data_IF_131711702747
#
_entry.id   IF_131711702747
#
_cell.length_a   1.000
_cell.length_b   1.000
_cell.length_c   1.000
_cell.angle_alpha   90.00
_cell.angle_beta   90.00
_cell.angle_gamma   90.00
#
_symmetry.space_group_name_H-M   'P 1'
#
loop_
_entity.id
_entity.type
_entity.pdbx_description
1 polymer ?
#
# COMPACT_ATOMS: atom_id res chain seq x y z
N UNK A 1 4.13 -10.82 26.48
CA UNK A 1 4.13 -9.14 26.59
C UNK A 1 5.84 -8.75 26.37
N UNK A 2 6.72 -8.92 24.84
CA UNK A 2 7.99 -8.47 25.10
C UNK A 2 7.74 -7.11 25.78
N UNK A 3 8.90 -6.86 26.19
CA UNK A 3 10.03 -5.25 26.24
C UNK A 3 9.62 -4.00 26.07
N UNK A 4 9.40 -3.14 26.29
CA UNK A 4 8.73 -1.83 25.72
C UNK A 4 10.24 -1.66 24.32
N UNK A 5 10.06 -1.29 23.40
CA UNK A 5 11.35 -1.03 22.24
C UNK A 5 12.06 0.01 22.70
N UNK A 6 13.21 -0.11 23.21
CA UNK A 6 13.49 1.70 23.61
C UNK A 6 14.29 2.39 22.24
N UNK A 7 12.97 2.66 21.37
CA UNK A 7 13.50 3.59 20.65
C UNK A 7 14.71 4.58 20.71
N UNK A 8 15.86 4.52 19.68
CA UNK A 8 16.48 5.32 19.47
C UNK A 8 16.15 7.33 19.49
N UNK A 9 16.78 8.02 20.00
CA UNK A 9 16.66 9.57 19.83
C UNK A 9 16.85 10.15 18.46
N UNK A 10 16.78 9.70 17.76
CA UNK A 10 17.45 10.06 16.24
C UNK A 10 15.64 9.84 15.83
N UNK A 11 15.23 11.02 15.26
CA UNK A 11 14.01 11.20 14.20
C UNK A 11 14.54 11.13 12.66
N UNK A 12 13.10 10.40 12.23
CA UNK A 12 13.19 10.60 11.10
C UNK A 12 12.48 11.67 10.40
N UNK A 13 13.32 12.69 9.97
CA UNK A 13 12.67 14.28 9.56
C UNK A 13 11.89 13.90 8.20
N UNK A 14 12.25 13.16 6.93
CA UNK A 14 11.29 13.56 5.51
C UNK A 14 11.94 11.82 5.23
N UNK A 15 11.54 11.93 3.99
CA UNK A 15 12.37 10.44 3.10
C UNK A 15 12.22 11.16 1.46
N UNK A 16 12.97 10.46 0.86
CA UNK A 16 13.31 11.38 -0.06
C UNK A 16 12.53 11.12 -1.34
N UNK A 17 11.67 10.36 -0.98
CA UNK A 17 10.22 10.32 -1.67
C UNK A 17 9.58 11.24 -1.79
N UNK A 18 9.05 11.87 -0.55
CA UNK A 18 8.39 13.08 -0.47
C UNK A 18 9.05 14.23 -1.19
N UNK A 19 10.12 14.40 -1.45
CA UNK A 19 10.67 15.55 -2.75
C UNK A 19 10.61 14.71 -3.73
N UNK A 20 11.06 13.54 -4.25
CA UNK A 20 10.73 13.14 -5.71
C UNK A 20 9.32 13.53 -5.94
N UNK A 21 8.09 13.41 -5.20
CA UNK A 21 7.34 13.73 -5.30
C UNK A 21 6.22 14.62 -5.24
N UNK A 22 7.40 15.41 -4.96
CA UNK A 22 6.50 16.61 -4.61
C UNK A 22 5.56 16.99 -3.40
N UNK A 23 5.35 15.93 -2.15
CA UNK A 23 4.30 16.16 -1.35
C UNK A 23 4.68 17.12 0.08
N UNK A 24 5.71 18.04 -0.28
CA UNK A 24 6.38 18.26 0.99
C UNK A 24 5.25 19.28 1.60
N UNK A 25 4.12 19.94 0.28
CA UNK A 25 3.74 21.10 1.28
C UNK A 25 1.86 20.12 1.93
N UNK A 26 2.03 19.35 1.41
CA UNK A 26 0.39 18.38 1.84
C UNK A 26 0.51 17.98 3.02
N UNK A 27 1.56 17.27 3.01
CA UNK A 27 2.35 16.54 4.43
C UNK A 27 2.17 17.32 5.60
N UNK A 28 2.60 19.08 5.57
CA UNK A 28 2.51 19.94 6.03
C UNK A 28 1.51 20.25 6.46
N UNK A 29 0.27 20.79 5.89
CA UNK A 29 -0.75 20.55 6.09
C UNK A 29 -1.50 19.43 6.52
N UNK A 30 -1.29 18.44 6.80
CA UNK A 30 -1.89 17.37 7.48
C UNK A 30 -2.90 16.71 7.04
N UNK A 31 -3.43 17.19 5.56
CA UNK A 31 -5.12 16.91 5.65
C UNK A 31 -5.18 16.33 4.23
N UNK A 32 -4.11 15.61 3.93
CA UNK A 32 -3.52 14.47 3.04
C UNK A 32 -4.81 13.31 3.15
N UNK A 33 -5.70 13.06 2.13
CA UNK A 33 -6.36 11.96 2.59
C UNK A 33 -7.54 11.81 3.63
N UNK A 34 -8.53 12.99 3.90
CA UNK A 34 -9.14 13.45 4.81
C UNK A 34 -10.38 12.97 5.01
N UNK A 35 -10.88 12.18 5.47
CA UNK A 35 -11.85 11.55 5.38
C UNK A 35 -12.60 10.14 5.07
N UNK A 36 -10.94 9.28 4.22
CA UNK A 36 -10.95 8.17 3.79
C UNK A 36 -10.17 7.07 4.31
N UNK A 37 -11.17 6.00 4.64
CA UNK A 37 -10.45 4.79 5.28
C UNK A 37 -9.54 3.88 4.59
N UNK A 38 -8.40 3.93 4.97
CA UNK A 38 -7.33 3.02 4.42
C UNK A 38 -7.01 2.04 5.12
N UNK A 39 -7.43 0.29 4.63
CA UNK A 39 -6.66 -0.96 5.02
C UNK A 39 -5.61 -1.14 4.21
N UNK A 40 -4.79 -1.49 5.59
CA UNK A 40 -3.26 -2.03 5.22
C UNK A 40 -3.38 -3.47 5.72
N UNK A 41 -3.05 -4.43 5.06
CA UNK A 41 -2.88 -5.55 5.01
C UNK A 41 -1.57 -6.23 5.35
N UNK A 42 -0.93 -6.68 6.18
CA UNK A 42 -0.01 -6.67 6.62
C UNK A 42 0.70 -7.53 7.66
N UNK A 43 1.67 -7.74 8.44
CA UNK A 43 2.36 -7.63 9.64
C UNK A 43 2.13 -6.77 10.84
N UNK A 44 1.35 -6.87 11.91
CA UNK A 44 1.04 -5.80 12.94
C UNK A 44 2.48 -4.76 12.54
N UNK A 45 1.73 -3.55 12.79
CA UNK A 45 2.33 -2.47 13.22
C UNK A 45 2.59 -2.00 14.50
N UNK A 46 3.88 -1.59 14.82
CA UNK A 46 3.75 -0.93 16.37
C UNK A 46 3.75 0.36 16.23
N UNK A 47 2.80 0.84 16.55
CA UNK A 47 2.19 2.36 16.82
C UNK A 47 2.80 2.98 18.06
N UNK A 48 3.52 2.21 18.69
CA UNK A 48 4.84 3.30 19.82
C UNK A 48 5.86 3.44 18.91
N UNK A 49 6.18 3.35 17.89
CA UNK A 49 7.05 3.73 16.71
C UNK A 49 7.00 5.38 16.53
N UNK A 50 8.47 6.02 16.69
CA UNK A 50 8.27 7.67 17.09
C UNK A 50 7.41 7.92 16.05
N UNK A 51 7.60 7.77 14.12
CA UNK A 51 7.11 8.08 13.28
C UNK A 51 5.64 7.87 13.29
N UNK A 52 4.74 6.93 14.09
CA UNK A 52 3.76 6.86 14.00
C UNK A 52 2.91 7.56 15.36
N UNK A 53 3.62 8.26 15.95
CA UNK A 53 3.28 9.18 17.15
C UNK A 53 2.22 10.35 16.40
N UNK A 54 0.64 10.03 17.49
CA UNK A 54 -0.06 10.81 17.07
C UNK A 54 -0.97 10.51 15.55
N UNK A 55 -0.56 9.30 14.79
CA UNK A 55 -1.61 8.50 13.34
C UNK A 55 -2.37 8.60 14.51
N UNK A 56 -3.78 8.56 13.07
CA UNK A 56 -5.06 7.81 12.78
C UNK A 56 -5.05 6.48 12.65
N UNK A 57 -4.06 5.41 13.52
CA UNK A 57 -3.89 3.92 13.55
C UNK A 57 -4.32 3.23 14.25
N UNK A 58 -5.13 2.53 13.43
CA UNK A 58 -6.13 0.96 14.64
C UNK A 58 -4.92 -0.56 14.42
N UNK A 59 -4.76 -1.20 15.10
CA UNK A 59 -3.89 -2.26 14.78
C UNK A 59 -4.70 -3.12 14.81
N UNK A 60 -5.81 -4.43 14.20
CA UNK A 60 -6.81 -5.30 14.13
C UNK A 60 -6.33 -6.59 13.89
N UNK A 61 -5.83 -7.02 14.80
CA UNK A 61 -5.12 -8.54 14.38
C UNK A 61 -6.52 -9.63 13.60
N UNK A 62 -6.10 -10.58 13.10
CA UNK A 62 -7.07 -11.33 12.06
C UNK A 62 -7.22 -12.80 12.76
N UNK A 63 -6.21 -12.65 13.75
CA UNK A 63 -5.96 -13.98 14.70
C UNK A 63 -4.90 -13.73 15.70
N UNK A 64 -5.19 -14.86 16.83
CA UNK A 64 -4.13 -14.79 17.34
C UNK A 64 -3.06 -15.82 17.32
N UNK A 65 -1.48 -15.03 17.14
CA UNK A 65 -0.51 -15.38 16.78
C UNK A 65 0.20 -14.58 17.48
N UNK A 66 2.01 -15.10 17.35
CA UNK A 66 3.00 -14.03 17.88
C UNK A 66 3.72 -14.05 16.90
N UNK A 67 3.97 -12.57 15.92
CA UNK A 67 4.52 -11.81 15.25
C UNK A 67 5.89 -11.89 15.35
N UNK A 68 6.99 -12.13 15.35
CA UNK A 68 8.42 -11.95 14.55
C UNK A 68 8.71 -10.29 14.78
N UNK A 69 9.80 -9.83 15.20
CA UNK A 69 10.44 -8.79 14.74
C UNK A 69 10.37 -7.98 13.59
N UNK A 70 10.38 -9.09 12.53
CA UNK A 70 10.97 -8.67 11.31
C UNK A 70 9.17 -8.28 11.09
N UNK A 71 8.72 -9.15 11.04
CA UNK A 71 6.92 -8.85 10.68
C UNK A 71 6.56 -8.16 10.89
N UNK A 72 7.00 -7.26 12.49
CA UNK A 72 6.43 -6.15 13.00
C UNK A 72 6.61 -4.89 12.38
N UNK A 73 8.39 -5.07 12.14
CA UNK A 73 9.06 -3.90 11.55
C UNK A 73 8.71 -3.50 10.40
N UNK A 74 8.08 -4.88 9.49
CA UNK A 74 7.73 -4.73 7.80
C UNK A 74 6.43 -4.02 7.97
N UNK A 75 5.50 -4.19 8.84
CA UNK A 75 3.99 -3.65 9.23
C UNK A 75 4.08 -2.28 9.71
N UNK A 76 4.83 -1.94 10.35
CA UNK A 76 5.55 -0.86 10.87
C UNK A 76 5.95 0.37 9.76
N UNK A 77 6.57 -0.19 9.12
CA UNK A 77 7.63 0.42 7.83
C UNK A 77 6.47 0.83 6.74
N UNK A 78 5.08 -0.36 6.45
CA UNK A 78 4.46 -0.02 5.35
C UNK A 78 2.90 1.24 5.90
N UNK A 79 2.84 1.07 7.30
CA UNK A 79 2.25 1.60 7.86
C UNK A 79 2.49 3.42 8.09
N UNK A 80 3.62 3.31 8.42
CA UNK A 80 4.59 4.81 8.21
C UNK A 80 4.47 5.55 7.14
N UNK A 81 4.81 4.81 5.80
CA UNK A 81 4.59 5.54 4.54
C UNK A 81 3.81 5.93 4.67
N UNK A 82 2.21 5.70 5.00
CA UNK A 82 0.77 6.38 5.17
C UNK A 82 0.19 7.28 5.88
N UNK A 83 1.21 7.24 7.40
CA UNK A 83 0.33 7.95 8.79
C UNK A 83 1.64 8.94 9.15
N UNK A 84 2.54 8.55 8.79
CA UNK A 84 3.69 9.52 9.72
C UNK A 84 4.02 10.64 9.80
N UNK A 85 3.71 11.42 10.52
CA UNK A 85 3.86 12.66 10.67
C UNK A 85 4.94 13.69 9.66
N UNK A 86 6.16 13.18 9.92
CA UNK A 86 6.97 14.39 8.90
C UNK A 86 6.86 13.40 7.27
N UNK A 87 6.36 12.30 6.79
CA UNK A 87 6.76 11.68 5.44
C UNK A 87 5.35 10.72 5.20
N UNK A 88 4.02 10.95 5.91
CA UNK A 88 3.22 9.78 5.80
C UNK A 88 2.76 10.59 4.54
N UNK A 89 2.31 9.91 3.61
CA UNK A 89 1.20 10.54 2.16
C UNK A 89 -0.33 10.38 2.51
N UNK A 90 -1.11 9.81 3.53
CA UNK A 90 -1.80 10.01 3.62
C UNK A 90 -2.41 10.27 4.46
N UNK A 91 -1.64 11.37 5.82
CA UNK A 91 -1.56 10.93 7.10
C UNK A 91 -2.88 11.98 7.68
N UNK A 92 -3.82 12.17 6.94
CA UNK A 92 -5.63 12.72 7.43
C UNK A 92 -6.23 11.62 7.06
N UNK A 93 -5.85 10.29 6.71
CA UNK A 93 -6.66 9.12 6.61
C UNK A 93 -6.39 8.76 7.62
N UNK A 94 -8.08 7.43 8.25
CA UNK A 94 -7.65 6.48 9.23
C UNK A 94 -7.53 5.45 8.34
N UNK A 95 -6.51 4.60 8.99
CA UNK A 95 -5.66 3.87 8.89
C UNK A 95 -6.06 2.50 9.80
N UNK A 96 -6.34 1.50 8.88
CA UNK A 96 -6.48 0.42 9.82
C UNK A 96 -5.83 -0.68 9.34
N UNK A 97 -4.83 -1.40 9.90
CA UNK A 97 -3.37 -2.14 9.65
C UNK A 97 -4.57 -3.68 10.24
N UNK A 98 -5.00 -4.31 9.25
CA UNK A 98 -5.35 -5.59 9.17
C UNK A 98 -4.17 -6.82 9.46
N UNK A 99 -4.26 -7.24 10.58
CA UNK A 99 -2.57 -7.82 11.01
C UNK A 99 -2.89 -9.13 10.79
N UNK A 100 -1.94 -9.99 9.56
CA UNK A 100 -1.69 -11.37 9.61
C UNK A 100 -0.53 -12.04 10.11
N UNK A 101 -1.08 -13.15 9.79
CA UNK A 101 0.65 -13.99 10.11
C UNK A 101 1.51 -13.91 8.81
N UNK A 102 2.87 -13.23 8.53
CA UNK A 102 3.86 -13.79 7.31
C UNK A 102 4.09 -14.87 7.69
N UNK A 103 5.06 -15.30 6.65
CA UNK A 103 5.76 -16.96 6.67
C UNK A 103 6.57 -17.35 7.18
N UNK A 104 7.28 -16.15 8.55
CA UNK A 104 7.77 -16.32 9.62
C UNK A 104 7.37 -16.49 10.47
N UNK A 105 6.12 -16.28 10.91
CA UNK A 105 5.48 -16.10 12.16
C UNK A 105 4.80 -17.06 12.81
N UNK A 106 5.00 -17.48 13.98
CA UNK A 106 4.20 -18.30 15.13
C UNK A 106 2.62 -18.52 15.12
N UNK A 107 2.54 -19.30 14.13
CA UNK A 107 1.05 -19.50 13.82
C UNK A 107 0.05 -20.28 14.82
N UNK A 108 -0.73 -19.87 15.41
CA UNK A 108 -1.66 -20.62 15.94
C UNK A 108 -2.84 -21.12 15.80
N UNK A 109 -3.18 -22.60 15.62
CA UNK A 109 -4.63 -23.45 15.21
C UNK A 109 -5.79 -22.32 14.73
N UNK A 110 -6.12 -21.21 15.54
CA UNK A 110 -7.10 -20.28 15.33
C UNK A 110 -6.44 -19.10 13.81
N UNK A 111 -5.33 -19.38 13.39
CA UNK A 111 -4.72 -18.72 12.08
C UNK A 111 -5.04 -19.92 11.05
N UNK A 112 -5.54 -20.89 11.01
CA UNK A 112 -5.49 -21.27 10.22
C UNK A 112 -6.64 -21.06 8.84
N UNK A 113 -6.27 -20.85 7.76
CA UNK A 113 -6.74 -20.39 7.05
C UNK A 113 -7.04 -18.73 6.55
N UNK A 114 -6.49 -18.57 8.04
CA UNK A 114 -6.64 -16.70 8.12
C UNK A 114 -4.89 -15.97 6.95
N UNK A 115 -5.81 -15.24 6.14
CA UNK A 115 -4.70 -14.99 5.25
C UNK A 115 -5.44 -13.23 4.46
N UNK A 116 -5.01 -12.85 3.28
CA UNK A 116 -5.22 -11.97 2.30
C UNK A 116 -6.51 -11.79 2.59
N UNK A 117 -7.57 -13.17 2.19
CA UNK A 117 -8.95 -13.02 1.67
C UNK A 117 -9.51 -12.82 2.96
N UNK A 118 -9.49 -13.41 4.28
CA UNK A 118 -10.19 -12.69 4.99
C UNK A 118 -9.75 -11.45 5.82
N UNK A 119 -8.37 -11.08 5.51
CA UNK A 119 -7.99 -9.47 5.95
C UNK A 119 -9.32 -8.39 5.06
N UNK A 120 -8.91 -8.66 3.64
CA UNK A 120 -9.80 -7.89 2.37
C UNK A 120 -11.63 -8.05 3.23
N UNK A 121 -12.10 -8.93 2.93
CA UNK A 121 -13.37 -9.12 3.67
C UNK A 121 -13.60 -8.30 4.79
N UNK A 122 -12.80 -7.99 6.12
CA UNK A 122 -12.88 -7.45 7.18
C UNK A 122 -13.04 -6.11 6.97
N UNK A 123 -11.66 -5.65 5.83
CA UNK A 123 -11.24 -4.19 5.29
C UNK A 123 -12.76 -3.93 4.83
N UNK A 124 -13.29 -4.52 3.67
CA UNK A 124 -14.54 -4.45 3.11
C UNK A 124 -15.75 -4.05 4.45
N UNK A 125 -15.77 -4.88 4.91
CA UNK A 125 -17.00 -5.03 6.35
C UNK A 125 -16.97 -3.58 6.97
N UNK A 126 -15.15 -3.01 7.17
CA UNK A 126 -15.53 -1.71 7.78
C UNK A 126 -15.26 -0.38 7.06
N UNK A 127 -16.06 -0.95 6.09
CA UNK A 127 -15.92 0.20 4.89
C UNK A 127 -14.91 1.15 4.33
N UNK A 128 -13.67 0.55 4.35
CA UNK A 128 -12.35 1.07 3.89
C UNK A 128 -12.84 1.57 2.73
N UNK A 129 -12.05 2.25 1.80
CA UNK A 129 -11.98 2.55 0.46
C UNK A 129 -10.99 2.11 -0.42
N UNK A 130 -9.54 2.09 0.17
CA UNK A 130 -8.82 2.18 -0.58
C UNK A 130 -8.22 0.18 0.43
N UNK A 131 -7.59 -0.43 -0.37
CA UNK A 131 -7.01 -1.63 0.77
C UNK A 131 -5.36 -1.46 -0.13
N UNK A 132 -3.94 -1.55 0.84
CA UNK A 132 -2.68 -1.40 0.38
C UNK A 132 -3.04 -3.55 0.92
N UNK A 133 -2.01 -4.03 0.11
CA UNK A 133 -1.26 -5.13 -0.09
C UNK A 133 0.11 -5.15 -0.05
N UNK A 134 1.11 -5.18 0.95
CA UNK A 134 2.47 -5.24 0.79
C UNK A 134 3.08 -6.64 0.98
N UNK A 135 2.35 -7.67 0.78
CA UNK A 135 3.01 -8.72 0.90
C UNK A 135 2.74 -9.21 -0.63
N UNK A 136 3.65 -10.02 -1.01
CA UNK A 136 4.33 -11.04 -1.93
C UNK A 136 4.41 -12.13 -1.86
N UNK A 137 4.27 -13.26 -2.66
CA UNK A 137 4.11 -14.60 -2.90
C UNK A 137 2.75 -15.46 -2.09
N UNK A 138 2.67 -16.29 -2.21
CA UNK A 138 1.80 -17.05 -1.74
C UNK A 138 0.72 -17.45 -2.68
N UNK A 139 0.18 -18.67 -2.59
CA UNK A 139 -0.96 -19.35 -3.62
C UNK A 139 -2.40 -18.61 -3.93
N UNK A 140 -2.59 -18.03 -5.09
CA UNK A 140 -3.52 -17.44 -5.01
C UNK A 140 -4.41 -18.39 -5.65
N UNK A 141 -5.34 -18.63 -3.99
CA UNK A 141 -6.67 -19.24 -4.45
C UNK A 141 -7.91 -18.64 -4.74
N UNK A 142 -8.72 -19.56 -4.99
CA UNK A 142 -10.12 -19.12 -5.18
C UNK A 142 -10.26 -17.65 -4.42
N UNK A 143 -10.48 -18.43 -2.61
CA UNK A 143 -10.98 -17.43 -1.89
C UNK A 143 -10.50 -16.71 -1.88
N UNK A 144 -9.48 -16.11 -2.30
CA UNK A 144 -8.72 -14.42 -2.31
C UNK A 144 -9.00 -13.89 -3.75
N UNK A 145 -9.26 -14.83 -4.91
CA UNK A 145 -9.41 -14.21 -6.24
C UNK A 145 -11.02 -13.72 -6.06
N UNK A 146 -11.99 -14.16 -5.44
CA UNK A 146 -13.52 -13.97 -4.74
C UNK A 146 -13.55 -13.18 -4.24
N UNK A 147 -12.45 -12.81 -2.73
CA UNK A 147 -12.36 -11.89 -2.11
C UNK A 147 -11.73 -10.05 -2.56
N UNK A 148 -10.90 -10.82 -4.03
CA UNK A 148 -10.59 -9.65 -4.19
C UNK A 148 -11.75 -8.97 -5.54
N UNK A 149 -12.34 -9.83 -6.35
CA UNK A 149 -13.48 -9.44 -7.08
C UNK A 149 -14.58 -9.10 -6.27
N UNK A 150 -15.11 -8.92 -4.93
CA UNK A 150 -16.06 -8.85 -4.17
C UNK A 150 -15.53 -7.44 -3.71
N UNK A 151 -14.21 -6.74 -3.15
CA UNK A 151 -13.87 -5.69 -2.73
C UNK A 151 -14.04 -4.93 -4.06
N UNK A 152 -13.48 -5.22 -5.29
CA UNK A 152 -13.88 -4.66 -6.72
C UNK A 152 -14.92 -4.11 -7.06
N UNK A 153 -15.94 -5.08 -6.74
CA UNK A 153 -17.28 -4.88 -7.10
C UNK A 153 -17.82 -3.87 -6.11
N UNK A 154 -17.78 -3.70 -4.89
CA UNK A 154 -18.36 -3.15 -4.47
C UNK A 154 -17.44 -1.56 -3.90
N UNK A 155 -16.34 -1.13 -4.76
CA UNK A 155 -15.36 0.10 -5.07
C UNK A 155 -14.47 0.29 -4.31
N UNK A 156 -14.37 -0.64 -3.81
CA UNK A 156 -12.96 -0.53 -2.90
C UNK A 156 -11.47 -0.79 -3.86
N UNK A 157 -10.73 0.05 -3.71
CA UNK A 157 -9.81 -0.29 -4.50
C UNK A 157 -8.59 -0.65 -3.99
N UNK A 158 -7.97 -1.66 -4.70
CA UNK A 158 -7.33 -2.98 -4.46
C UNK A 158 -5.77 -2.15 -4.73
N UNK A 159 -4.72 -1.86 -4.06
CA UNK A 159 -3.09 -1.64 -4.62
C UNK A 159 -2.49 -2.89 -3.90
N UNK A 160 -2.05 -3.48 -4.73
CA UNK A 160 -0.77 -4.65 -4.21
C UNK A 160 0.50 -4.26 -4.92
N UNK A 161 1.59 -5.19 -4.30
CA UNK A 161 3.08 -4.92 -4.79
C UNK A 161 3.32 -6.02 -5.79
N UNK A 162 3.85 -5.87 -6.25
CA UNK A 162 4.06 -6.36 -7.78
C UNK A 162 5.79 -7.47 -7.27
N UNK A 163 5.90 -7.67 -6.15
CA UNK A 163 7.13 -8.33 -6.11
C UNK A 163 8.37 -8.11 -6.53
N UNK A 164 9.11 -8.65 -6.10
CA UNK A 164 10.77 -8.32 -5.79
C UNK A 164 11.57 -9.53 -6.50
N UNK A 165 11.32 -10.36 -7.16
CA UNK A 165 11.91 -11.58 -7.59
C UNK A 165 12.53 -11.23 -8.97
N UNK A 166 12.50 -9.73 -9.95
CA UNK A 166 13.06 -9.13 -11.09
C UNK A 166 12.05 -10.26 -12.39
N UNK A 167 10.62 -10.55 -12.13
CA UNK A 167 10.17 -11.06 -13.11
C UNK A 167 9.39 -10.63 -13.78
N UNK A 168 9.04 -11.05 -14.58
CA UNK A 168 8.31 -10.50 -16.27
C UNK A 168 7.47 -11.74 -16.18
N UNK A 169 5.56 -10.54 -16.24
CA UNK A 169 4.91 -11.63 -16.08
C UNK A 169 4.35 -12.81 -14.92
N UNK A 170 4.69 -12.20 -13.63
CA UNK A 170 5.06 -13.63 -12.91
C UNK A 170 3.66 -14.01 -12.76
N UNK A 171 3.52 -15.18 -13.24
CA UNK A 171 2.16 -16.32 -13.04
C UNK A 171 1.53 -15.92 -11.40
N UNK A 172 -0.32 -15.88 -10.99
CA UNK A 172 -0.44 -16.35 -9.75
C UNK A 172 -0.15 -14.89 -8.70
N UNK A 173 0.26 -13.78 -9.28
CA UNK A 173 0.48 -12.80 -8.75
C UNK A 173 -0.75 -11.72 -8.58
N UNK A 174 -1.32 -11.62 -7.16
CA UNK A 174 -1.96 -10.80 -6.95
C UNK A 174 -2.14 -9.68 -7.61
N UNK A 175 -1.12 -8.59 -8.26
CA UNK A 175 -0.81 -7.49 -9.07
C UNK A 175 -1.26 -7.98 -10.52
N UNK A 176 -1.59 -9.01 -10.87
CA UNK A 176 -1.95 -9.33 -12.18
C UNK A 176 -3.43 -9.45 -12.01
N UNK A 177 -4.14 -9.63 -10.73
CA UNK A 177 -5.81 -10.36 -10.55
C UNK A 177 -6.25 -8.89 -11.20
N UNK A 178 -7.33 -9.25 -12.09
CA UNK A 178 -8.54 -8.45 -13.00
C UNK A 178 -9.08 -6.88 -12.00
N UNK A 179 -8.75 -5.66 -11.92
CA UNK A 179 -9.50 -4.77 -11.01
C UNK A 179 -8.32 -3.82 -10.29
N UNK A 180 -7.11 -5.00 -10.19
CA UNK A 180 -6.45 -4.49 -8.55
C UNK A 180 -5.48 -3.49 -9.54
N UNK A 181 -4.60 -2.35 -8.51
CA UNK A 181 -3.61 -1.69 -9.38
C UNK A 181 -1.81 -2.48 -8.81
N UNK A 182 -1.01 -2.58 -9.67
CA UNK A 182 0.28 -3.26 -9.25
C UNK A 182 0.80 -1.99 -8.77
N UNK A 183 1.56 -1.85 -8.10
CA UNK A 183 2.43 -1.08 -7.64
C UNK A 183 3.79 -1.79 -7.77
N UNK A 184 4.70 -1.17 -8.64
CA UNK A 184 6.30 -1.25 -8.91
C UNK A 184 7.36 -0.55 -8.00
N UNK A 185 8.58 -1.04 -7.85
CA UNK A 185 9.38 0.05 -7.29
C UNK A 185 9.91 0.64 -8.44
N UNK A 186 10.06 2.09 -8.17
CA UNK A 186 11.38 2.85 -8.64
C UNK A 186 12.41 3.53 -7.89
N UNK A 187 13.46 4.07 -8.18
CA UNK A 187 14.61 4.99 -7.62
C UNK A 187 14.34 5.96 -7.67
N UNK A 188 14.72 7.53 -6.81
CA UNK A 188 14.58 8.47 -6.81
C UNK A 188 14.59 9.05 -8.67
N UNK A 189 14.76 8.76 -9.69
CA UNK A 189 14.94 9.25 -10.63
C UNK A 189 13.94 8.69 -11.37
N UNK A 190 12.84 7.84 -11.19
CA UNK A 190 11.93 7.06 -11.97
C UNK A 190 12.23 6.24 -12.40
N UNK A 191 13.83 5.41 -12.49
CA UNK A 191 13.80 3.69 -13.49
C UNK A 191 13.24 3.21 -12.55
N UNK A 192 12.97 2.19 -13.12
CA UNK A 192 12.31 0.47 -12.06
C UNK A 192 13.39 0.01 -11.58
N UNK A 193 13.30 -0.27 -10.61
CA UNK A 193 14.59 -1.35 -9.49
C UNK A 193 14.65 -2.48 -9.88
N UNK A 194 15.60 -2.99 -9.99
CA UNK A 194 16.00 -4.09 -10.69
C UNK A 194 15.42 -5.47 -10.35
N UNK A 195 14.88 -5.57 -9.04
CA UNK A 195 14.22 -6.51 -8.29
C UNK A 195 12.79 -6.06 -8.47
N UNK A 196 12.26 -5.30 -8.80
CA UNK A 196 11.06 -4.69 -9.26
C UNK A 196 10.20 -5.96 -10.18
N UNK A 197 9.42 -6.38 -9.93
CA UNK A 197 8.75 -7.12 -11.03
C UNK A 197 7.58 -6.05 -12.01
N UNK A 198 7.87 -7.13 -13.21
CA UNK A 198 7.22 -5.96 -14.48
C UNK A 198 6.49 -6.60 -15.14
N UNK A 199 5.72 -5.97 -16.24
CA UNK A 199 4.89 -6.96 -17.17
C UNK A 199 3.41 -6.30 -16.54
N UNK A 200 2.17 -7.38 -17.14
CA UNK A 200 0.74 -6.95 -17.21
C UNK A 200 0.33 -6.35 -15.85
N UNK A 201 0.92 -7.18 -14.82
CA UNK A 201 1.02 -6.82 -13.47
C UNK A 201 0.93 -5.53 -12.68
N UNK A 202 2.08 -4.93 -13.77
CA UNK A 202 2.37 -3.07 -13.40
C UNK A 202 1.19 -2.45 -13.96
N UNK A 203 1.00 -1.37 -13.01
CA UNK A 203 -0.24 -0.84 -13.22
C UNK A 203 0.80 0.98 -13.34
N UNK A 204 1.71 1.34 -12.05
CA UNK A 204 2.70 2.38 -12.22
C UNK A 204 3.60 2.06 -11.26
N UNK A 205 4.69 2.64 -11.19
CA UNK A 205 5.93 2.80 -10.22
C UNK A 205 5.67 3.92 -9.36
N UNK A 206 5.88 3.53 -8.26
CA UNK A 206 6.34 4.78 -7.29
C UNK A 206 7.74 4.33 -6.62
N UNK A 207 8.24 5.27 -5.76
CA UNK A 207 9.46 5.30 -5.26
C UNK A 207 9.37 4.24 -4.06
N UNK A 208 10.38 3.21 -4.30
CA UNK A 208 10.58 1.72 -3.55
C UNK A 208 11.65 2.06 -2.46
N UNK A 209 12.08 2.91 -1.49
CA UNK A 209 12.95 3.11 -0.78
C UNK A 209 12.26 3.89 0.15
N UNK A 210 13.09 3.74 1.79
CA UNK A 210 12.40 3.69 2.92
C UNK A 210 13.36 3.94 3.92
N UNK A 211 13.72 4.95 4.56
CA UNK A 211 14.42 4.30 6.12
C UNK A 211 12.88 4.58 7.32
N UNK A 212 13.11 3.66 8.35
CA UNK A 212 12.48 3.10 9.72
C UNK A 212 12.65 2.74 10.51
N UNK A 213 12.57 2.54 11.86
CA UNK A 213 12.63 2.26 13.06
C UNK A 213 12.52 1.12 12.79
N UNK A 214 14.03 -0.19 12.92
CA UNK A 214 13.59 -1.31 12.99
C UNK A 214 13.20 -1.68 14.32
N UNK A 215 12.49 -2.91 14.88
CA UNK A 215 11.92 -2.91 16.28
C UNK A 215 12.79 -3.96 16.66
N UNK A 216 13.45 -4.67 16.52
CA UNK A 216 14.64 -5.24 16.77
C UNK A 216 15.86 -4.85 17.33
N UNK A 217 15.89 -3.83 16.70
CA UNK A 217 17.11 -2.63 17.32
C UNK A 217 17.19 -1.70 17.90
N UNK A 218 16.15 -1.08 17.68
CA UNK A 218 15.47 0.59 17.97
C UNK A 218 16.37 1.36 17.23
N UNK A 219 16.76 1.14 15.85
CA UNK A 219 17.71 2.09 15.44
C UNK A 219 17.03 1.99 13.67
N UNK A 220 16.96 3.53 13.66
CA UNK A 220 16.90 3.62 11.72
C UNK A 220 18.00 2.75 11.07
N UNK A 221 17.22 2.46 10.06
CA UNK A 221 17.45 1.44 8.62
C UNK A 221 16.95 1.65 7.61
N UNK A 222 18.09 1.85 6.45
CA UNK A 222 16.92 1.69 5.31
C UNK A 222 16.57 0.07 4.63
N UNK A 223 15.18 0.39 4.09
CA UNK A 223 14.75 -0.65 3.37
C UNK A 223 14.53 -0.60 1.51
N UNK A 224 13.98 -1.14 1.15
CA UNK A 224 13.99 -1.13 -0.40
C UNK A 224 12.66 -2.37 -0.90
N UNK A 225 11.71 -1.89 -1.66
CA UNK A 225 10.91 -2.95 -1.97
C UNK A 225 9.61 -2.77 -2.83
N UNK A 226 8.73 -3.47 -3.27
CA UNK A 226 7.63 -3.29 -4.12
C UNK A 226 6.59 -2.67 -3.10
N UNK A 227 6.85 -3.44 -2.08
CA UNK A 227 6.34 -3.72 -0.37
C UNK A 227 6.04 -1.88 0.05
N UNK A 228 6.88 -1.09 -0.22
CA UNK A 228 6.70 0.27 -0.11
C UNK A 228 5.99 1.55 -0.76
N UNK A 229 6.64 1.11 -1.96
CA UNK A 229 5.81 1.57 -3.71
C UNK A 229 4.22 1.65 -3.25
N UNK A 230 3.99 0.34 -2.76
CA UNK A 230 2.23 0.15 -2.53
C UNK A 230 1.63 1.31 -1.80
N UNK A 231 1.84 1.51 -0.21
CA UNK A 231 1.30 2.57 0.40
C UNK A 231 1.59 3.77 -0.10
N UNK A 232 2.52 4.05 -0.94
CA UNK A 232 2.60 5.49 -1.47
C UNK A 232 1.74 5.57 -2.37
N UNK A 233 1.24 4.31 -3.47
CA UNK A 233 0.28 4.62 -4.71
C UNK A 233 -1.01 4.76 -3.95
N UNK A 234 -1.48 3.48 -2.98
CA UNK A 234 -2.91 3.35 -2.25
C UNK A 234 -2.57 4.41 -1.08
N UNK A 235 -1.73 5.84 -0.94
CA UNK A 235 -1.84 6.48 0.00
C UNK A 235 -2.32 7.86 -1.15
N UNK A 236 -1.92 7.72 -2.45
CA UNK A 236 -2.08 8.82 -3.45
C UNK A 236 -3.65 8.84 -3.72
N UNK A 237 -4.19 7.78 -3.79
CA UNK A 237 -5.23 7.47 -4.96
C UNK A 237 -6.65 7.75 -3.44
N UNK A 238 -5.91 7.38 -1.71
CA UNK A 238 -6.94 7.98 -0.49
C UNK A 238 -6.92 9.65 -0.98
N UNK A 239 -5.90 10.11 -0.99
CA UNK A 239 -5.76 12.00 -1.44
C UNK A 239 -6.72 12.43 -2.55
N UNK A 240 -6.58 11.95 -3.38
CA UNK A 240 -7.75 11.79 -4.41
C UNK A 240 -8.96 11.97 -4.16
N UNK A 241 -9.20 11.08 -3.42
CA UNK A 241 -10.49 10.46 -3.28
C UNK A 241 -11.21 11.14 -1.78
N UNK A 242 -10.22 11.74 -1.34
CA UNK A 242 -10.24 12.84 -0.13
C UNK A 242 -10.62 14.06 -0.92
N UNK A 243 -9.85 14.34 -2.14
CA UNK A 243 -10.27 15.77 -2.36
C UNK A 243 -11.53 15.48 -3.57
N UNK A 244 -11.84 14.70 -4.04
CA UNK A 244 -12.77 14.44 -5.20
C UNK A 244 -14.04 13.64 -4.25
N UNK A 245 -14.45 13.96 -3.74
CA UNK A 245 -15.39 13.20 -2.39
C UNK A 245 -16.83 12.74 -3.73
N UNK A 246 -17.16 13.15 -4.58
CA UNK A 246 -17.93 13.16 -5.91
C UNK A 246 -17.52 11.84 -6.88
N UNK A 247 -16.30 11.71 -6.68
CA UNK A 247 -15.67 10.50 -7.79
C UNK A 247 -15.50 9.09 -7.23
N UNK A 248 -16.58 8.83 -8.46
CA UNK A 248 -16.46 6.90 -8.36
C UNK A 248 -14.84 6.39 -8.04
N UNK A 249 -14.57 5.11 -7.32
CA UNK A 249 -13.65 4.67 -7.05
C UNK A 249 -12.60 4.37 -9.18
N UNK A 250 -13.78 4.10 -9.78
CA UNK A 250 -13.45 3.79 -11.21
C UNK A 250 -12.91 4.97 -12.05
N UNK A 251 -13.56 6.20 -12.02
CA UNK A 251 -13.30 7.46 -12.13
C UNK A 251 -11.74 7.66 -11.63
N UNK A 252 -11.27 7.78 -10.32
CA UNK A 252 -9.87 7.68 -9.12
C UNK A 252 -9.29 7.39 -10.02
N UNK A 253 -9.31 5.44 -10.41
CA UNK A 253 -8.66 4.49 -11.07
C UNK A 253 -7.89 4.73 -12.39
N UNK A 254 -9.52 5.36 -13.10
CA UNK A 254 -9.06 6.30 -14.66
C UNK A 254 -8.23 7.19 -14.65
N UNK A 255 -8.65 8.34 -13.74
CA UNK A 255 -7.66 9.59 -13.66
C UNK A 255 -5.81 9.01 -13.01
N UNK A 256 -5.88 7.93 -12.00
CA UNK A 256 -4.38 7.75 -11.85
C UNK A 256 -3.68 6.85 -13.13
N UNK A 257 -4.22 6.34 -13.63
CA UNK A 257 -3.47 5.96 -14.90
C UNK A 257 -3.37 6.91 -16.35
N UNK A 258 -4.27 7.30 -16.25
CA UNK A 258 -4.36 8.58 -17.60
C UNK A 258 -3.48 9.88 -17.08
N UNK A 259 -3.36 10.17 -15.96
CA UNK A 259 -2.32 11.20 -15.31
C UNK A 259 -0.54 10.92 -15.08
N UNK A 260 -0.26 9.15 -15.09
CA UNK A 260 0.44 8.60 -15.30
C UNK A 260 1.26 8.72 -15.99
N UNK A 261 2.75 9.08 -15.95
CA UNK A 261 4.19 10.01 -16.83
C UNK A 261 5.10 8.55 -17.26
N UNK A 262 5.61 8.78 -18.44
CA UNK A 262 6.29 7.86 -18.78
C UNK A 262 7.84 7.96 -18.23
N UNK A 263 8.21 6.66 -17.03
CA UNK A 263 9.32 7.08 -16.21
C UNK A 263 10.95 6.65 -17.22
N UNK A 264 11.96 7.22 -17.11
CA UNK A 264 13.40 7.01 -18.14
C UNK A 264 13.50 5.40 -18.64
N UNK A 265 12.70 4.53 -18.43
CA UNK A 265 12.47 3.13 -18.51
C UNK A 265 11.43 2.39 -19.21
N UNK A 266 10.88 3.55 -19.48
CA UNK A 266 9.29 3.66 -20.46
C UNK A 266 8.09 3.19 -19.35
N UNK A 267 8.01 2.58 -17.97
CA UNK A 267 7.47 2.10 -17.26
C UNK A 267 6.59 3.31 -16.70
N UNK A 268 5.19 3.47 -16.89
CA UNK A 268 4.16 4.50 -16.24
C UNK A 268 4.61 4.94 -14.41
N UNK A 269 4.96 5.79 -14.64
CA UNK A 269 5.39 6.58 -13.16
C UNK A 269 3.67 6.86 -12.51
N UNK A 270 3.73 7.28 -11.13
CA UNK A 270 2.86 7.87 -10.84
C UNK A 270 3.00 9.17 -10.24
N UNK A 271 1.72 10.04 -10.99
CA UNK A 271 1.73 11.31 -10.84
C UNK A 271 0.99 12.24 -9.61
N UNK A 272 1.72 12.03 -8.51
CA UNK A 272 0.38 12.77 -7.94
C UNK A 272 0.04 14.44 -8.10
N UNK A 273 1.16 15.28 -8.50
CA UNK A 273 0.48 16.52 -9.41
C UNK A 273 -0.50 16.51 -10.48
N UNK A 274 -0.73 15.76 -10.98
CA UNK A 274 -1.08 14.67 -12.03
C UNK A 274 -2.97 14.83 -11.61
N UNK A 275 -2.22 13.22 -10.80
CA UNK A 275 -3.78 13.14 -10.22
C UNK A 275 -4.58 14.08 -9.67
N UNK A 276 -4.07 14.73 -8.54
CA UNK A 276 -4.52 16.13 -7.68
C UNK A 276 -5.49 17.11 -8.60
N UNK A 277 -4.46 17.68 -9.67
CA UNK A 277 -5.52 18.25 -10.46
C UNK A 277 -6.24 18.09 -11.63
N UNK A 278 -6.30 16.72 -11.77
CA UNK A 278 -7.56 16.05 -13.15
C UNK A 278 -8.64 15.65 -12.38
N UNK A 279 -10.02 16.65 -12.53
CA UNK A 279 -11.16 16.04 -12.05
C UNK A 279 -11.82 14.84 -12.55
N UNK A 280 -11.63 13.49 -11.57
CA UNK A 280 -12.07 12.20 -12.07
C UNK A 280 -13.38 11.93 -12.70
N UNK A 281 -14.02 13.02 -12.79
CA UNK A 281 -15.58 12.84 -12.93
C UNK A 281 -15.97 13.35 -14.13
N UNK A 282 -14.50 13.64 -14.95
CA UNK A 282 -14.51 14.04 -16.68
C UNK A 282 -14.01 12.24 -17.45
N UNK A 283 -13.59 10.89 -16.68
CA UNK A 283 -13.64 9.92 -16.98
C UNK A 283 -14.54 9.03 -16.79
N UNK A 284 -15.18 7.62 -17.28
CA UNK A 284 -15.97 6.97 -17.67
C UNK A 284 -16.05 6.12 -15.57
N UNK A 285 -17.23 5.96 -15.70
CA UNK A 285 -17.36 5.02 -14.37
C UNK A 285 -16.86 3.70 -14.31
N UNK A 286 -15.67 3.43 -15.23
CA UNK A 286 -15.70 2.05 -15.34
C UNK A 286 -13.84 1.73 -15.00
N UNK A 287 -13.52 0.49 -14.14
CA UNK A 287 -12.20 0.10 -13.57
C UNK A 287 -11.83 -0.06 -14.96
N UNK A 288 -10.56 0.40 -15.14
CA UNK A 288 -9.60 0.69 -16.69
C UNK A 288 -8.81 -0.84 -16.07
N UNK A 289 -8.78 -1.36 -15.02
CA UNK A 289 -7.63 -2.77 -14.95
C UNK A 289 -8.47 -3.91 -15.09
N UNK A 290 -9.44 -3.85 -15.46
CA UNK A 290 -10.45 -5.27 -15.82
C UNK A 290 -9.63 -6.31 -16.63
N UNK A 291 -8.99 -5.78 -17.66
CA UNK A 291 -8.38 -6.97 -18.67
C UNK A 291 -6.71 -6.99 -18.55
N UNK A 292 -6.24 -7.08 -17.31
CA UNK A 292 -5.40 -7.10 -17.44
C UNK A 292 -4.70 -8.69 -17.79
N UNK A 293 -5.91 -9.58 -17.50
CA UNK A 293 -5.77 -11.10 -17.51
C UNK A 293 -7.03 -11.39 -18.67
N UNK A 294 -6.99 -11.78 -20.20
CA UNK A 294 -8.22 -12.10 -20.65
C UNK A 294 -8.81 -13.11 -20.51
N UNK A 295 -9.60 -14.03 -19.61
CA UNK A 295 -9.62 -15.24 -19.04
C UNK A 295 -10.39 -15.87 -18.07
N UNK A 296 -10.38 -14.53 -16.91
CA UNK A 296 -10.72 -14.91 -15.80
C UNK A 296 -11.94 -14.20 -15.34
N UNK A 297 -13.08 -14.26 -16.37
CA UNK A 297 -14.34 -13.97 -16.13
C UNK A 297 -14.81 -15.18 -15.41
#
# INVERSE_FOLDING_TARGET
VGAPVAWGVEEIGTQDYVAALGLGEGIASGALGAGVGIGVIDGPADTSAPELAGADVTVKPMCDYTALDVSRSHGTAVVSVLAARGYGVARGARITNYAIPTDDDAKTPDCAGVGVARAIGAAVADGVRVVSISLGGGDITDTVREAVAMAVARGVVVVVATGNESAVDPPDSLASMSGTVGAGASDGQGRIKDYSNRGRGLTVLAPGDIRYHDLATGRIVDNSGTSIATPIVAGLVAVAMGEWPGATSNQVLQALVATATAGPTGQPLVSPGGLSRTDPAQYPDQNPLMDKFPGTE
#
